data_IF_397906773638
#
_entry.id   IF_397906773638
#
_cell.length_a   1.000
_cell.length_b   1.000
_cell.length_c   1.000
_cell.angle_alpha   90.00
_cell.angle_beta   90.00
_cell.angle_gamma   90.00
#
_symmetry.space_group_name_H-M   'P 1'
#
loop_
_entity.id
_entity.type
_entity.pdbx_description
1 polymer ?
#
# COMPACT_ATOMS: atom_id res chain seq x y z
N UNK A 1 -18.07 -9.47 -4.09
CA UNK A 1 -17.55 -9.07 -5.22
C UNK A 1 -17.66 -7.41 -5.07
N UNK A 2 -18.89 -6.75 -4.69
CA UNK A 2 -18.45 -5.18 -4.47
C UNK A 2 -17.38 -4.55 -2.83
N UNK A 3 -17.24 -5.41 -1.82
CA UNK A 3 -16.22 -4.61 -1.40
C UNK A 3 -15.21 -5.17 -1.83
N UNK A 4 -14.67 -6.32 -2.61
CA UNK A 4 -13.67 -5.97 -3.61
C UNK A 4 -12.96 -4.49 -3.94
N UNK A 5 -14.13 -4.71 -5.04
CA UNK A 5 -14.10 -3.28 -5.79
C UNK A 5 -14.01 -2.04 -5.32
N UNK A 6 -14.31 -1.74 -4.32
CA UNK A 6 -14.33 -0.68 -3.34
C UNK A 6 -13.30 -0.87 -2.66
N UNK A 7 -12.44 -1.58 -2.16
CA UNK A 7 -11.02 -1.65 -1.32
C UNK A 7 -10.21 -1.33 -2.46
N UNK A 8 -9.78 -2.08 -3.49
CA UNK A 8 -9.16 -1.78 -4.97
C UNK A 8 -9.29 0.01 -5.12
N UNK A 9 -10.44 0.45 -4.94
CA UNK A 9 -10.82 1.96 -5.53
C UNK A 9 -10.30 2.48 -4.54
N UNK A 10 -9.89 2.43 -2.64
CA UNK A 10 -9.46 2.66 -1.80
C UNK A 10 -7.96 2.79 -2.07
N UNK A 11 -7.49 1.68 -2.54
CA UNK A 11 -6.20 1.27 -2.73
C UNK A 11 -5.17 2.55 -3.75
N UNK A 12 -5.94 2.43 -4.90
CA UNK A 12 -5.71 3.32 -5.74
C UNK A 12 -5.94 4.59 -5.92
N UNK A 13 -6.87 5.42 -4.79
CA UNK A 13 -7.08 7.21 -4.30
C UNK A 13 -6.30 6.87 -3.57
N UNK A 14 -5.73 6.01 -2.92
CA UNK A 14 -4.85 6.36 -1.43
C UNK A 14 -3.28 6.09 -2.38
N UNK A 15 -2.87 5.78 -3.30
CA UNK A 15 -1.42 5.70 -3.84
C UNK A 15 -1.83 6.54 -4.86
N UNK A 16 -2.50 7.28 -5.61
CA UNK A 16 -2.90 8.88 -6.50
C UNK A 16 -2.42 9.44 -5.11
N UNK A 17 -3.04 9.67 -3.86
CA UNK A 17 -3.00 11.31 -2.98
C UNK A 17 -1.38 11.04 -2.06
N UNK A 18 -1.07 9.72 -2.11
CA UNK A 18 0.75 9.27 -1.38
C UNK A 18 1.48 9.56 -2.29
N UNK A 19 1.37 9.61 -3.60
CA UNK A 19 2.60 9.48 -4.49
C UNK A 19 2.61 11.01 -5.02
N UNK A 20 1.41 12.28 -4.93
CA UNK A 20 1.28 13.60 -4.96
C UNK A 20 2.01 14.04 -3.84
N UNK A 21 1.66 13.62 -2.29
CA UNK A 21 2.66 14.20 -1.33
C UNK A 21 3.68 13.71 -1.22
N UNK A 22 4.08 12.83 -1.55
CA UNK A 22 5.47 12.25 -1.78
C UNK A 22 6.22 13.21 -2.42
N UNK A 23 5.78 13.53 -3.88
CA UNK A 23 6.24 13.90 -4.96
C UNK A 23 6.59 15.50 -4.15
N UNK A 24 5.55 16.56 -3.47
CA UNK A 24 5.43 17.46 -2.68
C UNK A 24 6.65 17.87 -1.78
N UNK A 25 6.74 16.54 -0.90
CA UNK A 25 7.48 16.61 0.53
C UNK A 25 9.37 16.31 -0.29
N UNK A 26 9.59 15.55 -1.67
CA UNK A 26 10.31 15.40 -1.74
C UNK A 26 11.26 16.75 -2.87
N UNK A 27 10.42 17.57 -3.57
CA UNK A 27 10.59 19.01 -4.04
C UNK A 27 10.91 19.48 -3.12
N UNK A 28 10.04 19.88 -1.49
CA UNK A 28 10.42 20.57 -0.79
C UNK A 28 11.66 20.31 0.07
N UNK A 29 12.12 19.18 -0.40
CA UNK A 29 13.17 18.50 0.64
C UNK A 29 13.46 18.30 2.00
N UNK A 30 11.85 17.80 1.94
CA UNK A 30 11.29 17.41 3.44
C UNK A 30 12.13 16.45 4.43
N UNK A 31 12.32 16.23 5.76
CA UNK A 31 12.40 15.03 6.47
C UNK A 31 11.57 14.22 6.57
N UNK A 32 10.59 14.65 5.95
CA UNK A 32 9.12 13.65 6.01
C UNK A 32 9.06 12.91 4.62
N UNK A 33 9.65 12.99 4.10
CA UNK A 33 9.78 12.94 2.30
C UNK A 33 9.18 11.17 2.29
N UNK A 34 9.39 10.49 3.17
CA UNK A 34 9.60 9.32 3.19
C UNK A 34 8.28 8.77 3.76
N UNK A 35 7.82 9.58 4.60
CA UNK A 35 6.30 9.27 5.44
C UNK A 35 5.12 8.87 4.74
N UNK A 36 5.28 9.03 3.35
CA UNK A 36 3.64 8.49 2.92
C UNK A 36 3.76 6.81 2.25
N UNK A 37 4.99 6.87 1.94
CA UNK A 37 5.88 5.00 1.97
C UNK A 37 5.42 4.47 3.03
N UNK A 38 6.42 5.54 4.07
CA UNK A 38 6.09 4.34 5.53
C UNK A 38 4.98 3.95 5.64
N UNK A 39 3.83 4.92 5.77
CA UNK A 39 2.72 4.83 6.26
C UNK A 39 2.04 3.21 5.29
N UNK A 40 1.68 3.57 3.79
CA UNK A 40 1.70 2.19 2.98
C UNK A 40 2.10 1.46 3.11
N UNK A 41 3.63 1.23 3.41
CA UNK A 41 4.62 0.30 3.58
C UNK A 41 3.86 -0.97 5.23
N UNK A 42 3.73 0.20 6.23
CA UNK A 42 3.40 -0.48 7.76
C UNK A 42 1.89 -1.12 7.91
N UNK A 43 0.77 -0.57 6.57
CA UNK A 43 0.21 -1.10 6.17
C UNK A 43 -0.06 -2.66 5.92
N UNK A 44 0.45 -2.75 4.40
CA UNK A 44 1.19 -3.74 3.92
C UNK A 44 1.38 -5.10 5.26
N UNK A 45 2.56 -4.54 6.16
CA UNK A 45 3.27 -4.97 6.81
C UNK A 45 2.30 -6.03 7.88
N UNK A 46 1.73 -5.18 8.28
CA UNK A 46 0.84 -4.80 9.76
C UNK A 46 -0.84 -6.08 9.23
N UNK A 47 -0.95 -6.09 7.42
CA UNK A 47 -1.91 -6.96 6.74
C UNK A 47 -1.03 -8.30 7.08
N UNK A 48 -0.16 -8.21 6.53
CA UNK A 48 0.21 -9.45 6.29
C UNK A 48 0.74 -10.14 7.32
N UNK A 49 0.86 -9.48 8.81
CA UNK A 49 1.39 -10.08 9.89
C UNK A 49 -0.02 -10.45 10.60
N UNK A 50 -0.87 -9.97 10.30
CA UNK A 50 -2.57 -10.36 10.79
C UNK A 50 -2.91 -11.45 9.90
N UNK A 51 -2.46 -11.39 9.10
CA UNK A 51 -2.76 -12.62 8.25
C UNK A 51 -2.33 -13.93 8.31
N UNK A 52 -0.75 -14.17 8.92
CA UNK A 52 0.14 -15.11 9.14
C UNK A 52 -0.56 -15.82 10.14
N UNK A 53 -0.64 -14.73 11.21
CA UNK A 53 -1.13 -15.52 12.71
C UNK A 53 -2.13 -15.74 13.05
N UNK A 54 -3.41 -14.67 11.90
CA UNK A 54 -4.37 -14.83 12.87
C UNK A 54 -5.11 -16.40 11.24
N UNK A 55 -4.77 -16.03 10.41
CA UNK A 55 -4.81 -17.50 9.13
C UNK A 55 -4.80 -19.00 9.90
N UNK A 56 -3.50 -19.12 10.40
CA UNK A 56 -3.25 -20.17 11.51
C UNK A 56 -4.65 -20.99 12.32
N UNK A 57 -5.07 -19.61 12.80
CA UNK A 57 -5.99 -20.08 14.15
C UNK A 57 -7.73 -20.19 13.23
N UNK A 58 -7.77 -19.29 11.98
CA UNK A 58 -8.71 -19.20 11.29
C UNK A 58 -9.61 -20.12 10.24
N UNK A 59 -8.69 -21.21 10.60
CA UNK A 59 -9.19 -22.33 9.21
C UNK A 59 -10.06 -21.74 8.04
N UNK A 60 -9.66 -20.67 7.07
CA UNK A 60 -9.37 -19.60 6.08
C UNK A 60 -9.95 -20.97 5.14
N UNK A 61 -10.95 -20.98 3.83
CA UNK A 61 -11.33 -21.19 2.77
C UNK A 61 -9.93 -20.65 1.83
N UNK A 62 -9.72 -21.38 1.13
CA UNK A 62 -8.88 -21.10 -0.02
C UNK A 62 -9.17 -19.55 -0.54
N UNK A 63 -10.40 -19.34 -0.60
CA UNK A 63 -10.52 -18.40 -1.52
C UNK A 63 -10.33 -17.17 -1.05
N UNK A 64 -10.52 -16.97 0.53
CA UNK A 64 -10.23 -16.09 1.42
C UNK A 64 -8.59 -15.76 1.62
N UNK A 65 -7.70 -17.00 1.77
CA UNK A 65 -6.31 -16.73 1.79
C UNK A 65 -6.01 -16.05 0.27
N UNK A 66 -6.17 -16.48 -0.57
CA UNK A 66 -5.96 -15.98 -2.10
C UNK A 66 -6.56 -14.99 -2.11
N UNK A 67 -7.46 -14.07 -1.83
CA UNK A 67 -8.16 -13.08 -1.61
C UNK A 67 -7.16 -11.93 -0.68
N UNK A 68 -6.60 -12.17 0.23
CA UNK A 68 -5.97 -11.95 0.92
C UNK A 68 -4.40 -11.23 0.33
N UNK A 69 -4.28 -12.47 0.10
CA UNK A 69 -2.44 -12.36 -0.24
C UNK A 69 -2.42 -11.27 -1.76
N UNK A 70 -3.58 -10.82 -2.25
CA UNK A 70 -3.68 -10.33 -3.60
C UNK A 70 -4.07 -8.82 -2.88
N UNK A 71 -4.90 -8.73 -2.00
CA UNK A 71 -4.98 -7.56 -1.20
C UNK A 71 -3.58 -7.26 -0.77
N UNK A 72 -2.82 -7.91 -0.19
CA UNK A 72 -1.43 -7.33 0.34
C UNK A 72 -0.73 -7.01 -1.05
N UNK A 73 -0.52 -7.92 -2.10
CA UNK A 73 0.37 -7.41 -3.18
C UNK A 73 -0.04 -6.53 -3.70
N UNK A 74 -1.36 -5.70 -3.67
CA UNK A 74 -1.56 -4.48 -4.15
C UNK A 74 -1.31 -3.28 -3.27
N UNK A 75 -1.53 -3.75 -2.11
CA UNK A 75 -0.67 -2.65 -0.97
C UNK A 75 1.17 -2.68 -0.81
N UNK A 76 1.97 -3.70 -1.23
CA UNK A 76 2.68 -3.19 -1.44
C UNK A 76 3.67 -2.77 -2.87
N UNK A 77 2.47 -2.89 -3.76
CA UNK A 77 2.60 -2.72 -5.13
C UNK A 77 2.46 -0.94 -5.09
N UNK A 78 1.39 -0.55 -4.36
CA UNK A 78 0.98 0.47 -4.04
C UNK A 78 2.17 1.36 -2.91
N UNK A 79 2.63 0.90 -1.83
CA UNK A 79 3.84 1.68 -1.21
C UNK A 79 5.33 1.66 -2.14
N UNK A 80 5.28 0.86 -2.98
CA UNK A 80 6.10 0.88 -4.21
C UNK A 80 6.09 2.20 -5.02
N UNK A 81 4.95 2.04 -6.02
CA UNK A 81 4.63 3.29 -6.32
C UNK A 81 4.78 4.79 -5.68
N UNK A 82 4.31 4.96 -4.53
CA UNK A 82 4.42 5.81 -3.68
C UNK A 82 6.26 6.41 -3.86
N UNK A 83 6.98 5.36 -3.81
CA UNK A 83 8.31 5.81 -2.96
C UNK A 83 8.87 6.04 -4.04
N UNK A 84 8.49 5.38 -5.39
CA UNK A 84 9.34 5.24 -6.84
C UNK A 84 8.62 6.68 -7.38
N UNK A 85 7.61 7.37 -7.23
CA UNK A 85 6.73 8.56 -7.87
C UNK A 85 7.44 9.43 -7.44
N UNK A 86 8.12 10.16 -6.50
CA UNK A 86 8.48 10.94 -6.11
C UNK A 86 10.71 10.98 -6.58
N UNK A 87 11.32 9.89 -7.19
CA UNK A 87 11.81 9.69 -7.64
C UNK A 87 11.76 10.00 -9.33
N UNK A 88 11.21 9.67 -10.06
CA UNK A 88 10.87 9.61 -11.39
C UNK A 88 10.44 11.16 -12.03
N UNK A 89 9.51 12.41 -11.07
CA UNK A 89 9.15 13.37 -11.45
C UNK A 89 10.55 14.52 -11.04
N UNK A 90 11.53 13.87 -10.61
CA UNK A 90 12.90 14.79 -10.56
C UNK A 90 13.47 14.61 -11.93
N UNK A 91 12.81 15.73 -13.02
CA UNK A 91 14.18 16.20 -13.60
C UNK A 91 14.79 16.88 -13.80
N UNK A 92 16.21 16.37 -13.55
CA UNK A 92 16.99 17.29 -14.12
C UNK A 92 17.05 18.12 -14.94
#
# INVERSE_FOLDING_TARGET
>A
MWLFIAVFIIIIVGTIIGSRYSIKLFNENSKKKFLPFGIAFIIAVVSEVIYFFGAKHMKLSIDVSLSWMFFNMALFFAAGVIYFSAYLIRKD
#
